data_IF_342306802872
#
_entry.id   IF_342306802872
#
_cell.length_a   1.000
_cell.length_b   1.000
_cell.length_c   1.000
_cell.angle_alpha   90.00
_cell.angle_beta   90.00
_cell.angle_gamma   90.00
#
_symmetry.space_group_name_H-M   'P 1'
#
loop_
_entity.id
_entity.type
_entity.pdbx_description
1 polymer ?
#
# COMPACT_ATOMS: atom_id res chain seq x y z
N UNK A 1 57.93 40.50 -28.83
CA UNK A 1 58.60 39.55 -30.02
C UNK A 1 57.26 39.04 -30.19
N UNK A 2 56.90 39.56 -31.20
CA UNK A 2 56.11 38.42 -32.46
C UNK A 2 55.26 37.56 -32.66
N UNK A 3 53.66 38.17 -33.34
CA UNK A 3 53.45 37.60 -34.21
C UNK A 3 53.95 37.16 -35.86
N UNK A 4 53.73 36.54 -36.64
CA UNK A 4 52.49 35.97 -37.13
C UNK A 4 53.36 34.46 -37.63
N UNK A 5 52.01 34.00 -38.45
CA UNK A 5 51.67 33.61 -39.87
C UNK A 5 50.22 32.75 -40.52
N UNK A 6 49.93 32.67 -41.25
CA UNK A 6 49.32 33.37 -42.56
C UNK A 6 49.53 32.10 -43.39
N UNK A 7 48.45 31.77 -43.84
CA UNK A 7 48.40 31.52 -45.30
C UNK A 7 49.03 30.46 -45.90
N UNK A 8 48.65 29.43 -47.05
CA UNK A 8 48.76 29.29 -48.74
C UNK A 8 47.92 27.96 -49.23
N UNK A 9 46.91 28.56 -50.02
CA UNK A 9 46.64 28.14 -51.45
C UNK A 9 46.22 26.56 -51.76
N UNK A 10 44.98 26.25 -52.17
CA UNK A 10 44.21 26.15 -53.06
C UNK A 10 45.06 25.31 -54.48
N UNK A 11 44.38 24.30 -55.02
CA UNK A 11 43.93 24.07 -56.20
C UNK A 11 42.98 22.79 -56.83
N UNK A 12 42.25 22.36 -57.36
CA UNK A 12 41.42 23.21 -58.90
C UNK A 12 40.73 22.18 -59.02
N UNK A 13 39.48 23.33 -59.64
CA UNK A 13 38.17 22.51 -60.13
C UNK A 13 38.35 21.59 -61.43
N UNK A 14 37.73 20.76 -61.21
CA UNK A 14 36.68 20.28 -62.68
C UNK A 14 35.37 20.83 -62.83
N UNK A 15 34.16 21.53 -63.69
CA UNK A 15 33.06 21.55 -64.30
C UNK A 15 32.18 20.64 -64.21
N UNK A 16 30.61 20.39 -64.50
CA UNK A 16 29.57 20.75 -65.30
C UNK A 16 28.62 21.60 -64.53
N UNK A 17 28.05 21.71 -65.34
CA UNK A 17 26.36 22.67 -65.28
C UNK A 17 25.49 22.51 -66.45
N UNK A 18 24.57 22.70 -66.53
CA UNK A 18 23.68 23.54 -66.13
C UNK A 18 21.59 23.30 -65.95
N UNK A 19 21.46 24.25 -65.36
CA UNK A 19 19.89 24.53 -65.28
C UNK A 19 18.69 25.27 -64.32
N UNK A 20 18.51 26.19 -63.66
CA UNK A 20 17.53 27.39 -64.07
C UNK A 20 15.99 26.64 -63.81
N UNK A 21 15.90 26.85 -62.63
CA UNK A 21 14.84 28.41 -62.11
C UNK A 21 13.33 28.38 -62.91
N UNK A 22 12.27 29.52 -62.11
CA UNK A 22 11.99 29.54 -61.06
C UNK A 22 10.39 29.17 -61.12
N UNK A 23 9.89 30.17 -59.53
CA UNK A 23 8.32 30.68 -59.66
C UNK A 23 7.51 30.36 -58.50
N UNK A 24 6.31 30.16 -57.23
CA UNK A 24 6.28 31.62 -56.71
C UNK A 24 5.43 31.12 -55.48
N UNK A 25 5.01 32.04 -54.82
CA UNK A 25 4.01 32.70 -54.29
C UNK A 25 2.81 31.64 -53.58
N UNK A 26 2.40 31.60 -52.14
CA UNK A 26 0.74 31.63 -51.86
C UNK A 26 1.12 31.42 -50.50
N UNK A 27 0.88 32.91 -49.77
CA UNK A 27 -0.12 33.27 -48.27
C UNK A 27 -1.01 33.15 -48.20
N UNK A 28 -1.78 33.15 -46.80
CA UNK A 28 -2.46 33.15 -45.74
C UNK A 28 -3.83 31.61 -46.19
N UNK A 29 -3.98 30.98 -44.64
CA UNK A 29 -5.28 31.86 -44.26
C UNK A 29 -5.37 30.68 -42.51
N UNK A 30 -5.80 31.37 -41.54
CA UNK A 30 -6.36 31.15 -40.54
C UNK A 30 -7.61 30.80 -40.32
N UNK A 31 -8.35 29.37 -39.73
CA UNK A 31 -9.81 28.96 -39.69
C UNK A 31 -10.63 30.09 -38.49
N UNK A 32 -11.46 29.82 -38.92
CA UNK A 32 -12.06 31.50 -37.45
C UNK A 32 -12.40 30.18 -36.68
N UNK A 33 -12.58 30.70 -35.63
CA UNK A 33 -13.86 30.69 -33.98
C UNK A 33 -14.97 31.14 -34.46
N UNK A 34 -15.84 30.26 -33.95
CA UNK A 34 -17.07 30.21 -34.02
C UNK A 34 -17.86 30.11 -32.41
N UNK A 35 -17.82 31.53 -32.21
CA UNK A 35 -18.73 32.25 -31.08
C UNK A 35 -20.22 32.08 -31.16
N UNK A 36 -21.09 31.31 -30.59
CA UNK A 36 -22.81 31.76 -30.79
C UNK A 36 -23.07 31.52 -29.07
N UNK A 37 -23.44 32.50 -28.54
CA UNK A 37 -24.14 33.27 -27.23
C UNK A 37 -25.69 32.41 -28.11
N UNK A 38 -26.47 31.89 -27.20
CA UNK A 38 -27.82 31.80 -26.68
C UNK A 38 -28.37 31.89 -25.33
N UNK A 39 -28.71 33.08 -24.71
CA UNK A 39 -29.65 33.08 -23.55
C UNK A 39 -30.76 32.47 -23.44
N UNK A 40 -31.27 31.95 -22.40
CA UNK A 40 -32.87 31.77 -21.82
C UNK A 40 -32.67 30.18 -21.39
N UNK A 41 -33.40 29.83 -20.18
CA UNK A 41 -33.30 30.30 -19.12
C UNK A 41 -33.15 28.75 -17.92
N UNK A 42 -33.24 29.32 -16.74
CA UNK A 42 -32.90 28.32 -15.82
C UNK A 42 -33.90 27.27 -15.68
N UNK A 43 -33.32 26.12 -15.75
CA UNK A 43 -34.37 25.25 -15.09
C UNK A 43 -33.15 23.89 -14.81
N UNK A 44 -33.87 23.55 -13.54
CA UNK A 44 -33.06 22.19 -12.75
C UNK A 44 -33.08 21.02 -13.26
N UNK A 45 -32.45 20.15 -13.40
CA UNK A 45 -32.62 18.55 -13.79
C UNK A 45 -31.68 18.17 -12.53
N UNK A 46 -32.22 17.59 -11.50
CA UNK A 46 -32.12 16.56 -10.86
C UNK A 46 -31.28 15.15 -11.83
N UNK A 47 -29.84 15.27 -11.73
CA UNK A 47 -28.92 14.47 -12.50
C UNK A 47 -27.51 14.55 -11.64
N UNK A 48 -27.64 14.61 -10.82
CA UNK A 48 -26.14 14.48 -10.03
C UNK A 48 -25.92 12.85 -9.06
N UNK A 49 -26.92 11.70 -9.05
CA UNK A 49 -27.14 10.70 -8.10
C UNK A 49 -26.55 9.40 -8.71
N UNK A 50 -26.14 9.40 -10.06
CA UNK A 50 -26.01 8.22 -10.61
C UNK A 50 -24.45 7.57 -11.17
N UNK A 51 -23.34 8.29 -10.53
CA UNK A 51 -22.47 8.78 -11.19
C UNK A 51 -21.46 7.49 -9.31
N UNK A 52 -21.86 7.51 -8.60
CA UNK A 52 -21.38 6.93 -7.23
C UNK A 52 -21.50 5.35 -6.89
N UNK A 53 -21.96 4.63 -7.87
CA UNK A 53 -22.48 3.13 -7.38
C UNK A 53 -22.38 2.52 -8.76
N UNK A 54 -20.87 2.37 -9.09
CA UNK A 54 -20.35 1.13 -9.12
C UNK A 54 -18.81 0.61 -8.61
N UNK A 55 -18.96 0.47 -7.36
CA UNK A 55 -17.51 -0.37 -6.27
C UNK A 55 -18.47 -0.81 -5.29
N UNK A 56 -19.79 -1.30 -5.38
CA UNK A 56 -20.60 -2.36 -4.75
C UNK A 56 -20.85 -3.57 -5.20
N UNK A 57 -19.03 -4.18 -5.01
CA UNK A 57 -18.80 -5.67 -5.53
C UNK A 57 -17.99 -6.56 -4.80
N UNK A 58 -18.23 -6.45 -3.65
CA UNK A 58 -17.96 -7.22 -2.36
C UNK A 58 -18.87 -7.73 -1.32
N UNK A 59 -19.67 -8.24 -2.16
CA UNK A 59 -21.04 -8.81 -1.04
C UNK A 59 -20.34 -10.35 -0.28
N UNK A 60 -19.35 -10.50 -0.41
CA UNK A 60 -18.83 -11.95 -0.05
C UNK A 60 -18.12 -11.76 1.38
N UNK A 61 -18.28 -10.34 2.09
CA UNK A 61 -17.39 -10.21 3.21
C UNK A 61 -18.49 -9.65 4.53
N UNK A 62 -19.36 -10.27 4.76
CA UNK A 62 -20.51 -10.30 5.58
C UNK A 62 -19.96 -10.65 7.07
N UNK A 63 -19.80 -9.93 7.88
CA UNK A 63 -19.79 -9.84 9.23
C UNK A 63 -20.78 -9.49 10.09
N UNK A 64 -21.41 -10.56 10.98
CA UNK A 64 -22.47 -10.34 11.87
C UNK A 64 -22.14 -9.00 12.41
N UNK A 65 -23.33 -8.02 12.45
CA UNK A 65 -23.15 -6.62 13.69
C UNK A 65 -23.82 -6.69 14.31
N UNK A 66 -22.86 -6.46 15.62
CA UNK A 66 -23.91 -6.76 17.58
C UNK A 66 -24.63 -5.46 17.41
N UNK A 67 -25.63 -5.93 17.96
CA UNK A 67 -27.36 -5.50 18.33
C UNK A 67 -27.00 -4.70 18.83
N UNK A 68 -27.69 -2.70 18.72
CA UNK A 68 -27.24 -1.50 19.87
C UNK A 68 -27.60 -1.56 20.59
N UNK A 69 -27.56 -1.25 21.67
CA UNK A 69 -28.11 -0.84 23.16
C UNK A 69 -27.86 0.76 23.65
N UNK A 70 -28.51 1.40 23.41
CA UNK A 70 -29.14 2.55 24.45
C UNK A 70 -28.36 3.17 24.69
N UNK A 71 -28.31 4.70 24.45
CA UNK A 71 -27.88 5.82 25.41
C UNK A 71 -27.19 5.89 27.07
N UNK A 72 -26.20 7.14 26.96
CA UNK A 72 -25.98 8.16 28.36
C UNK A 72 -25.23 8.91 27.88
N UNK A 73 -25.31 10.71 27.21
CA UNK A 73 -25.18 11.40 28.02
C UNK A 73 -24.15 12.33 27.69
N UNK A 74 -24.13 13.87 27.85
CA UNK A 74 -23.27 14.66 27.10
C UNK A 74 -22.59 15.76 28.45
N UNK A 75 -21.07 16.23 27.60
CA UNK A 75 -20.56 17.27 28.11
C UNK A 75 -19.34 17.30 29.13
N UNK A 76 -18.41 18.04 29.25
CA UNK A 76 -17.89 19.32 28.33
C UNK A 76 -16.41 19.14 28.02
N UNK A 77 -15.95 19.93 26.99
CA UNK A 77 -14.71 20.07 26.37
C UNK A 77 -13.54 20.99 27.37
N UNK A 78 -12.50 20.68 27.20
CA UNK A 78 -11.32 20.76 27.48
C UNK A 78 -10.29 20.99 26.26
N UNK A 79 -9.30 21.34 25.77
CA UNK A 79 -8.40 21.75 24.90
C UNK A 79 -7.37 21.21 25.61
N UNK A 80 -5.91 20.90 24.43
CA UNK A 80 -4.91 20.16 25.00
C UNK A 80 -3.40 20.61 25.57
N UNK A 81 -2.87 20.21 26.02
CA UNK A 81 -1.40 20.25 26.89
C UNK A 81 -0.54 18.79 26.56
N UNK A 82 0.85 18.79 26.09
CA UNK A 82 1.31 18.12 24.97
C UNK A 82 2.30 16.88 25.94
N UNK A 83 2.44 15.88 25.45
CA UNK A 83 2.64 14.55 26.03
C UNK A 83 4.25 14.69 25.81
N UNK A 84 4.70 14.55 27.35
CA UNK A 84 5.91 13.80 28.19
C UNK A 84 6.06 12.29 27.80
N UNK A 85 7.10 11.90 28.01
CA UNK A 85 7.50 10.43 27.66
C UNK A 85 6.58 9.44 28.63
N UNK A 86 6.51 8.22 28.42
CA UNK A 86 5.48 7.34 28.58
C UNK A 86 6.42 6.09 29.61
N UNK A 87 6.09 6.21 31.27
CA UNK A 87 6.07 5.16 31.75
C UNK A 87 5.54 5.14 32.95
N UNK A 88 4.98 4.04 34.10
CA UNK A 88 4.75 2.82 33.74
C UNK A 88 3.24 2.48 34.06
N UNK A 89 2.73 1.32 33.89
CA UNK A 89 1.62 0.73 33.99
C UNK A 89 0.51 0.70 35.12
N UNK A 90 -0.85 1.09 35.28
CA UNK A 90 -1.86 0.72 36.48
C UNK A 90 -2.86 -0.17 35.91
N UNK A 91 -3.30 -1.19 36.35
CA UNK A 91 -4.49 -1.79 36.73
C UNK A 91 -5.11 -1.18 37.52
N UNK A 92 -6.87 -1.46 38.41
CA UNK A 92 -7.39 -2.86 38.33
C UNK A 92 -9.04 -2.48 37.47
N UNK A 93 -9.32 -4.13 37.00
CA UNK A 93 -10.77 -4.48 37.58
C UNK A 93 -11.92 -3.59 37.03
N UNK A 94 -12.96 -4.55 36.35
CA UNK A 94 -14.24 -5.19 36.61
C UNK A 94 -15.52 -4.92 35.33
N UNK A 95 -14.93 -6.42 34.86
CA UNK A 95 -16.07 -6.85 34.08
C UNK A 95 -15.92 -8.67 33.98
N UNK A 96 -17.14 -8.94 34.89
CA UNK A 96 -17.15 -10.41 35.08
C UNK A 96 -18.20 -10.68 34.59
N UNK A 97 -17.90 -11.30 32.90
CA UNK A 97 -18.62 -12.47 32.55
C UNK A 97 -18.72 -12.16 30.86
N UNK A 98 -17.47 -13.41 30.40
CA UNK A 98 -17.31 -14.05 29.41
C UNK A 98 -17.01 -14.97 29.52
N UNK A 99 -17.51 -16.19 28.81
CA UNK A 99 -17.11 -17.53 29.26
C UNK A 99 -15.68 -17.27 28.61
N UNK A 100 -14.66 -17.84 29.36
CA UNK A 100 -13.24 -17.94 28.80
C UNK A 100 -12.94 -19.29 27.69
N UNK A 101 -12.65 -19.07 26.44
CA UNK A 101 -11.55 -19.80 25.47
C UNK A 101 -10.67 -20.17 25.99
N UNK A 102 -10.26 -21.72 26.12
CA UNK A 102 -9.10 -22.13 26.92
C UNK A 102 -7.73 -21.24 27.15
N UNK A 103 -7.62 -21.03 28.17
CA UNK A 103 -6.39 -20.22 28.31
C UNK A 103 -5.20 -21.06 27.94
N UNK A 104 -4.10 -20.19 27.69
CA UNK A 104 -2.69 -21.22 27.20
C UNK A 104 -1.74 -21.77 28.38
N UNK A 105 -2.45 -21.60 29.78
CA UNK A 105 -1.39 -21.98 30.80
C UNK A 105 -1.65 -23.37 31.23
N UNK A 106 -2.67 -23.74 30.38
CA UNK A 106 -3.05 -25.22 30.63
C UNK A 106 -1.99 -26.66 29.98
N UNK A 107 -0.83 -25.89 29.07
CA UNK A 107 -0.64 -26.50 28.32
C UNK A 107 0.60 -27.58 28.88
N UNK A 108 0.62 -28.51 29.75
CA UNK A 108 1.43 -29.20 30.28
C UNK A 108 0.90 -30.87 30.00
N UNK A 109 -0.22 -30.81 29.45
CA UNK A 109 -0.61 -32.00 29.23
C UNK A 109 -0.97 -32.59 27.72
N UNK A 110 -0.07 -33.93 27.04
CA UNK A 110 -0.24 -34.42 26.16
C UNK A 110 0.28 -33.81 24.86
N UNK A 111 1.45 -34.68 23.78
CA UNK A 111 1.61 -33.51 22.47
C UNK A 111 0.46 -34.24 21.97
N UNK A 112 -0.50 -33.73 21.75
CA UNK A 112 -1.65 -33.18 20.79
C UNK A 112 -0.78 -33.29 20.03
N UNK A 113 -0.53 -33.13 18.21
CA UNK A 113 -0.08 -32.94 17.27
C UNK A 113 -0.77 -31.95 17.07
N UNK A 114 -0.78 -30.76 16.76
CA UNK A 114 -1.75 -29.41 16.47
C UNK A 114 -2.37 -29.96 15.12
N UNK A 115 -3.81 -29.63 14.81
CA UNK A 115 -4.91 -30.32 13.76
C UNK A 115 -3.67 -29.82 12.61
N UNK A 116 -3.40 -30.30 11.49
CA UNK A 116 -2.58 -29.11 10.20
C UNK A 116 -4.10 -29.04 10.08
N UNK A 117 -3.85 -27.89 9.17
CA UNK A 117 -5.44 -27.10 8.28
C UNK A 117 -4.64 -27.38 6.97
N UNK A 118 -5.53 -28.54 6.51
CA UNK A 118 -5.39 -28.92 4.89
C UNK A 118 -5.95 -27.45 4.27
N UNK A 119 -5.20 -27.62 2.85
CA UNK A 119 -5.09 -26.78 1.72
C UNK A 119 -6.18 -27.55 1.00
N UNK A 120 -7.95 -26.36 0.79
CA UNK A 120 -8.10 -26.99 -0.49
C UNK A 120 -7.54 -26.65 -1.72
N UNK A 121 -8.29 -27.40 -2.88
CA UNK A 121 -7.77 -27.53 -4.09
C UNK A 121 -7.76 -26.09 -4.80
N UNK A 122 -6.60 -25.47 -5.07
CA UNK A 122 -6.43 -24.19 -5.83
C UNK A 122 -7.61 -23.78 -7.01
N UNK A 123 -7.91 -22.58 -6.77
CA UNK A 123 -8.45 -22.32 -8.06
C UNK A 123 -7.97 -21.88 -9.48
N UNK A 124 -8.62 -22.38 -10.60
CA UNK A 124 -8.02 -22.01 -11.43
C UNK A 124 -7.06 -20.90 -11.70
N UNK A 125 -7.42 -19.43 -11.13
CA UNK A 125 -6.61 -17.81 -11.26
C UNK A 125 -6.67 -17.66 -9.86
N UNK A 126 -5.77 -17.34 -8.79
CA UNK A 126 -5.95 -16.54 -7.82
C UNK A 126 -5.93 -14.82 -8.43
N UNK A 127 -6.99 -13.93 -7.94
CA UNK A 127 -7.67 -12.41 -7.88
C UNK A 127 -5.76 -11.69 -7.33
N UNK A 128 -6.17 -10.58 -8.36
CA UNK A 128 -5.04 -9.77 -7.45
C UNK A 128 -6.32 -8.49 -6.77
N UNK A 129 -5.52 -8.47 -5.53
CA UNK A 129 -6.72 -7.55 -4.90
C UNK A 129 -5.51 -6.38 -4.51
N UNK A 130 -5.89 -5.16 -4.67
CA UNK A 130 -5.18 -4.11 -4.81
C UNK A 130 -5.63 -3.92 -2.81
N UNK A 131 -4.74 -3.22 -2.84
CA UNK A 131 -4.32 -2.73 -1.32
C UNK A 131 -3.47 -1.01 -1.20
N UNK A 132 -3.92 -0.47 -0.07
CA UNK A 132 -4.25 0.71 -0.51
C UNK A 132 -3.38 1.37 1.45
N UNK A 133 -1.76 1.62 1.52
CA UNK A 133 -0.82 1.40 2.76
C UNK A 133 -0.75 3.19 3.14
N UNK A 134 -0.95 3.69 3.83
CA UNK A 134 -0.86 5.13 4.38
C UNK A 134 0.52 4.70 4.66
N UNK A 135 2.00 5.33 4.03
CA UNK A 135 3.27 5.10 4.17
C UNK A 135 3.43 6.80 5.12
N UNK A 136 3.15 7.47 5.24
CA UNK A 136 3.25 8.78 5.66
C UNK A 136 2.23 9.28 5.93
N UNK A 137 1.72 10.07 7.37
CA UNK A 137 0.50 10.41 7.84
C UNK A 137 1.33 12.24 8.41
N UNK A 138 0.37 13.16 8.18
CA UNK A 138 0.46 14.76 8.85
C UNK A 138 1.80 15.27 8.52
N UNK A 139 1.86 14.81 7.23
CA UNK A 139 3.61 15.88 7.36
C UNK A 139 3.23 17.20 6.73
N UNK A 140 4.41 18.01 6.61
CA UNK A 140 4.69 19.40 6.12
C UNK A 140 5.07 19.24 4.68
N UNK A 141 5.90 18.50 4.99
CA UNK A 141 6.80 18.88 3.84
C UNK A 141 6.64 16.67 3.36
N UNK A 142 6.96 16.85 1.50
CA UNK A 142 7.16 15.18 1.29
C UNK A 142 8.25 15.55 0.42
N UNK A 143 9.47 14.47 0.34
CA UNK A 143 10.22 14.37 -0.61
C UNK A 143 10.20 13.15 -1.75
N UNK A 144 9.42 13.79 -2.96
CA UNK A 144 8.98 12.48 -4.02
C UNK A 144 10.10 12.39 -4.89
N UNK A 145 10.11 11.38 -5.35
CA UNK A 145 11.22 10.82 -6.73
C UNK A 145 10.77 9.84 -7.38
N UNK A 146 11.87 9.08 -8.50
CA UNK A 146 11.52 8.22 -9.44
C UNK A 146 12.56 7.67 -9.94
N UNK A 147 12.37 6.14 -10.02
CA UNK A 147 13.65 4.75 -10.33
C UNK A 147 13.87 5.41 -11.68
N UNK A 148 12.88 5.05 -12.48
CA UNK A 148 12.26 5.36 -14.22
C UNK A 148 11.96 6.64 -14.67
N UNK A 149 11.32 7.88 -13.82
CA UNK A 149 10.64 8.33 -14.28
C UNK A 149 9.35 8.05 -13.82
N UNK A 150 8.54 9.50 -13.68
CA UNK A 150 7.54 8.84 -13.18
C UNK A 150 6.70 10.18 -13.64
N UNK A 151 5.43 10.10 -14.54
CA UNK A 151 4.22 10.75 -14.33
C UNK A 151 3.79 11.46 -12.72
N UNK A 152 3.35 13.21 -13.28
CA UNK A 152 2.50 13.10 -12.01
C UNK A 152 1.12 13.38 -12.83
N UNK A 153 0.27 13.29 -11.87
CA UNK A 153 -1.20 13.62 -12.00
C UNK A 153 -2.45 14.21 -11.21
N UNK A 154 -3.11 14.74 -11.37
CA UNK A 154 -4.28 15.80 -10.38
C UNK A 154 -5.12 14.05 -10.14
N UNK A 155 -6.53 14.39 -9.51
CA UNK A 155 -6.96 13.40 -9.07
C UNK A 155 -7.81 12.78 -10.63
N UNK A 156 -8.26 13.54 -11.50
CA UNK A 156 -8.68 13.05 -12.71
C UNK A 156 -7.81 12.95 -13.85
N UNK A 157 -6.34 12.50 -13.15
CA UNK A 157 -5.78 11.83 -14.14
C UNK A 157 -4.94 12.65 -15.19
N UNK A 158 -5.13 14.39 -15.01
CA UNK A 158 -4.64 15.18 -15.63
C UNK A 158 -3.21 15.00 -15.71
N UNK A 159 -2.54 15.10 -16.58
CA UNK A 159 -1.14 14.88 -16.48
C UNK A 159 -0.43 16.79 -16.18
N UNK A 160 0.06 16.87 -14.74
CA UNK A 160 0.48 18.22 -14.31
C UNK A 160 2.02 18.49 -14.90
N UNK A 161 2.78 17.24 -14.26
CA UNK A 161 4.19 16.96 -14.38
C UNK A 161 4.21 15.70 -14.83
N UNK A 162 6.06 15.98 -14.66
CA UNK A 162 6.64 14.63 -15.00
C UNK A 162 8.33 14.48 -14.09
N UNK A 163 8.32 13.71 -13.45
CA UNK A 163 9.90 13.20 -12.40
C UNK A 163 10.80 12.75 -13.25
N UNK A 164 11.94 13.34 -13.45
CA UNK A 164 13.05 12.75 -14.16
C UNK A 164 13.44 11.69 -13.57
N UNK A 165 13.91 10.55 -14.26
CA UNK A 165 15.30 9.24 -13.46
C UNK A 165 16.08 10.19 -12.78
N UNK A 166 15.74 9.23 -11.18
CA UNK A 166 16.59 9.12 -10.36
C UNK A 166 16.87 10.75 -10.41
N UNK A 167 15.18 11.75 -10.14
CA UNK A 167 15.33 13.20 -9.67
C UNK A 167 14.26 13.24 -8.08
N UNK A 168 14.65 13.57 -7.16
CA UNK A 168 13.65 14.24 -5.71
C UNK A 168 13.09 15.85 -6.49
N UNK A 169 12.18 15.95 -5.57
CA UNK A 169 11.19 17.01 -6.01
C UNK A 169 10.18 17.18 -4.58
N UNK A 170 10.06 18.37 -3.60
CA UNK A 170 9.27 18.72 -2.52
C UNK A 170 7.99 18.44 -3.02
N UNK A 171 7.19 18.16 -2.08
CA UNK A 171 6.05 18.31 -2.16
C UNK A 171 5.41 19.09 -0.72
N UNK A 172 4.34 20.68 -1.24
CA UNK A 172 4.34 21.42 0.71
C UNK A 172 2.92 21.57 0.21
N UNK A 173 2.14 22.03 1.23
CA UNK A 173 0.67 22.39 1.15
C UNK A 173 1.04 23.49 0.78
N UNK A 174 -0.20 24.16 0.07
CA UNK A 174 -0.08 25.77 -0.39
C UNK A 174 -1.51 26.15 0.15
N UNK A 175 -1.44 27.44 0.09
CA UNK A 175 -2.96 28.11 0.08
C UNK A 175 -3.84 27.04 -0.94
N UNK A 176 -3.65 27.35 -1.72
CA UNK A 176 -4.65 26.47 -2.57
C UNK A 176 -4.13 25.06 -3.11
N UNK A 177 -4.10 23.68 -2.56
CA UNK A 177 -3.65 22.51 -2.62
C UNK A 177 -2.45 22.22 -2.41
N UNK A 178 -1.44 21.14 -3.54
CA UNK A 178 -0.55 20.76 -3.40
C UNK A 178 0.99 21.80 -3.96
N UNK A 179 1.71 22.33 -3.93
CA UNK A 179 2.68 22.43 -4.41
C UNK A 179 3.96 21.49 -4.57
N UNK A 180 3.72 20.98 -6.20
CA UNK A 180 5.22 20.00 -5.99
C UNK A 180 6.32 20.42 -6.95
N UNK A 181 7.41 21.09 -6.63
CA UNK A 181 8.55 21.43 -7.60
C UNK A 181 7.75 22.69 -8.36
N UNK A 182 7.53 22.81 -9.34
CA UNK A 182 7.29 24.38 -10.27
C UNK A 182 5.59 23.85 -10.69
N UNK A 183 4.82 22.59 -10.07
CA UNK A 183 3.53 21.91 -10.42
C UNK A 183 2.89 22.82 -9.50
N UNK A 184 1.54 22.78 -9.66
CA UNK A 184 0.43 22.57 -8.71
C UNK A 184 -0.70 21.36 -9.26
N UNK A 185 -1.03 21.16 -7.68
CA UNK A 185 -2.96 20.37 -8.02
C UNK A 185 -3.69 20.62 -7.00
N UNK A 186 -4.79 20.24 -7.14
CA UNK A 186 -5.72 20.86 -6.35
C UNK A 186 -5.80 20.74 -4.70
N UNK A 187 -6.22 18.80 -4.64
CA UNK A 187 -6.30 18.37 -3.00
C UNK A 187 -5.19 16.92 -3.58
N UNK A 188 -5.57 16.63 -4.37
CA UNK A 188 -4.50 15.12 -4.38
C UNK A 188 -3.88 15.21 -5.91
N UNK A 189 -2.85 14.56 -5.56
CA UNK A 189 -1.65 14.03 -6.55
C UNK A 189 -1.58 13.00 -6.50
N UNK A 190 -0.98 12.25 -7.88
CA UNK A 190 -0.76 11.14 -7.89
C UNK A 190 1.44 11.08 -8.65
N UNK A 191 1.72 9.77 -8.06
CA UNK A 191 3.11 9.76 -8.57
C UNK A 191 3.13 8.03 -9.29
N UNK A 192 3.18 8.24 -10.83
CA UNK A 192 2.84 6.96 -11.19
C UNK A 192 4.44 6.90 -11.94
N UNK A 193 5.29 5.72 -11.37
CA UNK A 193 6.16 5.56 -12.23
C UNK A 193 5.88 4.67 -13.58
N UNK A 194 6.92 4.89 -14.24
CA UNK A 194 7.14 4.29 -15.59
C UNK A 194 7.78 2.83 -15.73
N UNK A 195 6.91 2.00 -16.11
CA UNK A 195 7.43 0.51 -16.04
C UNK A 195 7.14 -0.07 -15.07
N UNK A 196 8.20 -0.99 -14.45
CA UNK A 196 8.48 -1.74 -13.50
C UNK A 196 9.38 -0.18 -12.63
N UNK A 197 8.93 0.66 -12.34
CA UNK A 197 9.80 1.99 -11.40
C UNK A 197 9.27 1.51 -10.34
N UNK A 198 10.11 2.49 -9.32
CA UNK A 198 9.72 3.01 -7.69
C UNK A 198 9.43 4.54 -7.78
N UNK A 199 8.97 4.51 -6.93
CA UNK A 199 8.50 5.96 -6.55
C UNK A 199 9.09 6.42 -5.07
N UNK A 200 9.67 7.24 -5.04
CA UNK A 200 10.91 7.43 -3.62
C UNK A 200 9.53 7.89 -2.55
N UNK A 201 9.41 7.96 -1.63
CA UNK A 201 9.05 8.52 -0.59
C UNK A 201 9.96 8.62 0.74
N UNK A 202 10.32 10.38 0.65
CA UNK A 202 11.16 10.32 2.24
C UNK A 202 11.74 9.23 3.08
N UNK A 203 13.03 8.97 1.84
CA UNK A 203 14.37 8.27 2.25
C UNK A 203 14.05 6.70 2.07
N UNK A 204 12.72 5.87 1.24
CA UNK A 204 12.46 4.69 0.96
C UNK A 204 11.63 4.71 -0.73
N UNK A 205 11.97 3.74 -0.97
CA UNK A 205 11.76 3.06 -2.04
C UNK A 205 9.85 2.43 -2.24
N UNK A 206 9.29 2.52 -2.96
CA UNK A 206 7.91 2.00 -2.74
C UNK A 206 7.61 1.33 -4.22
N UNK A 207 7.27 0.18 -4.56
CA UNK A 207 6.47 -0.28 -6.06
C UNK A 207 5.15 0.17 -5.94
N UNK A 208 4.67 0.54 -7.40
CA UNK A 208 3.54 0.69 -7.53
C UNK A 208 3.20 2.65 -7.04
N UNK A 209 2.09 2.91 -7.86
CA UNK A 209 1.66 4.55 -7.70
C UNK A 209 1.70 4.99 -6.33
N UNK A 210 2.01 6.22 -6.23
CA UNK A 210 2.21 6.75 -4.25
C UNK A 210 0.84 7.99 -4.96
N UNK A 211 -0.02 8.03 -4.22
CA UNK A 211 -1.28 9.35 -3.67
C UNK A 211 -1.14 9.78 -3.11
N UNK A 212 -0.77 11.63 -2.99
CA UNK A 212 -0.36 12.54 -2.09
C UNK A 212 -1.56 12.94 -1.82
N UNK A 213 -2.14 13.59 -0.56
CA UNK A 213 -3.19 13.90 -0.21
C UNK A 213 -3.13 15.11 0.88
N UNK A 214 -3.59 16.32 0.44
CA UNK A 214 -3.63 17.14 1.57
C UNK A 214 -4.96 16.91 2.41
N UNK A 215 -4.47 17.44 3.62
CA UNK A 215 -5.50 17.57 4.53
C UNK A 215 -4.94 18.42 5.47
N UNK A 216 -5.88 19.89 4.98
CA UNK A 216 -5.16 21.32 6.17
C UNK A 216 -4.42 21.86 5.41
N UNK A 217 -3.08 21.82 6.39
CA UNK A 217 -1.58 21.94 6.26
C UNK A 217 -0.76 20.71 5.98
N UNK A 218 -1.48 19.99 5.93
CA UNK A 218 -0.64 18.56 6.34
C UNK A 218 -1.39 17.38 4.77
N UNK A 219 0.06 16.95 4.56
CA UNK A 219 0.38 15.82 3.52
C UNK A 219 0.17 14.30 4.19
N UNK A 220 -0.86 13.75 3.71
CA UNK A 220 -0.65 12.08 3.65
C UNK A 220 0.00 11.53 2.05
N UNK A 221 0.65 10.57 2.78
CA UNK A 221 1.41 9.40 1.32
C UNK A 221 0.84 8.24 0.98
N UNK A 222 0.11 7.68 0.66
CA UNK A 222 -0.72 6.92 0.31
C UNK A 222 -0.29 5.83 -0.86
N UNK A 223 0.48 4.56 -0.43
CA UNK A 223 1.21 3.93 -1.63
C UNK A 223 -0.01 3.07 -1.97
N UNK A 224 -0.27 2.45 -2.95
CA UNK A 224 -1.14 1.97 -4.09
C UNK A 224 -0.26 0.81 -4.84
N UNK A 225 -0.49 -0.34 -4.58
CA UNK A 225 0.00 -1.78 -5.19
C UNK A 225 -1.00 -2.76 -4.50
N UNK A 226 -0.09 -4.41 -5.12
CA UNK A 226 -0.99 -5.36 -4.99
C UNK A 226 -0.73 -5.85 -4.05
N UNK A 227 -1.49 -6.85 -3.05
CA UNK A 227 -1.66 -7.55 -2.23
C UNK A 227 -0.23 -7.94 -1.86
N UNK A 228 0.28 -8.95 -2.78
CA UNK A 228 1.47 -10.03 -2.77
C UNK A 228 2.50 -9.36 -3.00
N UNK A 229 2.84 -8.55 -3.64
CA UNK A 229 3.57 -6.79 -3.43
C UNK A 229 4.10 -6.45 -2.49
N UNK A 230 2.97 -6.03 -1.60
CA UNK A 230 3.02 -5.63 -0.38
C UNK A 230 4.08 -6.75 0.51
N UNK A 231 3.11 -7.94 1.16
CA UNK A 231 3.73 -9.40 1.46
C UNK A 231 5.37 -9.62 1.35
N UNK A 232 5.91 -8.95 0.07
CA UNK A 232 7.38 -8.90 -0.11
C UNK A 232 8.14 -8.28 1.07
N UNK A 233 7.85 -6.99 0.85
CA UNK A 233 7.89 -5.93 2.08
C UNK A 233 7.97 -6.41 3.68
N UNK A 234 6.44 -6.91 3.78
CA UNK A 234 5.96 -6.96 5.36
C UNK A 234 7.18 -8.19 5.94
N UNK A 235 7.12 -9.37 4.85
CA UNK A 235 7.42 -10.11 5.53
C UNK A 235 9.32 -10.50 5.91
N UNK A 236 9.86 -9.90 5.41
CA UNK A 236 11.13 -9.12 5.30
C UNK A 236 11.34 -8.40 6.20
N UNK A 237 10.53 -7.63 6.37
CA UNK A 237 10.39 -6.55 7.60
C UNK A 237 10.26 -7.27 9.06
N UNK A 238 9.34 -8.08 9.05
CA UNK A 238 9.30 -8.66 10.02
C UNK A 238 9.55 -9.71 10.77
N UNK A 239 10.39 -10.98 9.37
CA UNK A 239 11.17 -11.69 10.02
C UNK A 239 12.41 -12.09 9.05
N UNK A 240 13.79 -12.26 10.03
CA UNK A 240 14.83 -12.57 9.16
C UNK A 240 15.32 -13.66 8.06
N UNK A 241 15.60 -12.84 6.83
CA UNK A 241 15.42 -13.79 5.45
C UNK A 241 16.25 -15.21 5.79
N UNK A 242 17.17 -15.37 6.35
CA UNK A 242 18.04 -16.46 6.81
C UNK A 242 16.97 -17.22 7.16
N UNK A 243 15.96 -16.99 7.85
CA UNK A 243 14.92 -18.26 8.85
C UNK A 243 14.19 -19.47 7.65
N UNK A 244 13.45 -20.49 8.36
CA UNK A 244 13.36 -21.19 7.49
C UNK A 244 12.13 -20.94 6.79
N UNK A 245 11.99 -21.16 5.46
CA UNK A 245 11.27 -21.05 4.45
C UNK A 245 9.61 -21.26 4.76
N UNK A 246 9.75 -22.45 5.94
CA UNK A 246 8.45 -22.82 6.26
C UNK A 246 7.54 -21.94 7.20
N UNK A 247 8.80 -21.19 7.87
CA UNK A 247 8.24 -20.05 9.03
C UNK A 247 7.76 -18.94 8.33
N UNK A 248 8.28 -18.58 7.21
CA UNK A 248 8.54 -17.12 6.42
C UNK A 248 7.14 -17.42 5.81
N UNK A 249 6.99 -18.91 4.90
CA UNK A 249 5.27 -18.87 4.35
C UNK A 249 4.52 -19.03 5.50
N UNK A 250 4.44 -19.35 6.97
CA UNK A 250 3.47 -19.06 7.72
C UNK A 250 3.21 -17.80 8.28
N UNK A 251 4.33 -16.68 8.08
CA UNK A 251 3.89 -15.61 8.04
C UNK A 251 3.35 -14.96 7.01
N UNK A 252 3.96 -14.89 5.51
CA UNK A 252 3.11 -14.95 4.56
C UNK A 252 1.87 -14.60 4.77
N UNK A 253 1.32 -16.32 4.95
CA UNK A 253 0.11 -16.03 5.33
C UNK A 253 -1.09 -15.69 6.08
N UNK A 254 -0.03 -15.75 7.39
CA UNK A 254 -0.76 -14.74 8.37
C UNK A 254 -0.68 -13.10 8.12
N UNK A 255 0.34 -12.70 7.73
CA UNK A 255 0.31 -11.13 7.38
C UNK A 255 -0.41 -11.08 6.02
N UNK A 256 -0.99 -11.69 5.29
CA UNK A 256 -2.12 -11.46 3.90
C UNK A 256 -3.39 -11.53 4.70
N UNK A 257 -3.42 -12.70 5.59
CA UNK A 257 -5.01 -12.91 6.69
C UNK A 257 -5.51 -11.26 7.03
N UNK A 258 -4.39 -11.07 7.96
CA UNK A 258 -4.10 -9.57 8.58
C UNK A 258 -4.68 -8.58 7.46
N UNK A 259 -3.86 -8.30 6.53
CA UNK A 259 -4.25 -7.47 5.13
C UNK A 259 -5.66 -7.14 4.83
N UNK A 260 -6.12 -8.63 4.03
CA UNK A 260 -7.60 -8.47 4.13
C UNK A 260 -8.84 -8.16 4.87
N UNK A 261 -8.42 -8.08 5.69
CA UNK A 261 -9.46 -7.89 7.06
C UNK A 261 -9.11 -6.38 7.31
N UNK A 262 -8.03 -5.81 6.70
CA UNK A 262 -8.30 -4.38 6.90
C UNK A 262 -8.73 -3.64 5.36
N UNK A 263 -8.76 -4.88 4.18
CA UNK A 263 -9.21 -4.07 2.81
C UNK A 263 -10.50 -4.43 3.28
N UNK A 264 -11.34 -5.40 3.88
CA UNK A 264 -12.64 -5.49 4.30
C UNK A 264 -13.07 -4.44 4.94
N UNK A 265 -12.46 -4.19 5.99
CA UNK A 265 -12.47 -3.01 7.30
C UNK A 265 -11.41 -1.60 7.27
N UNK A 266 -11.53 -0.97 6.02
CA UNK A 266 -10.28 0.09 5.94
C UNK A 266 -10.21 0.90 7.08
N UNK A 267 -9.20 1.39 7.58
CA UNK A 267 -9.06 2.29 8.30
C UNK A 267 -9.40 3.75 8.32
N UNK A 268 -9.76 4.38 7.18
CA UNK A 268 -10.44 5.01 6.46
C UNK A 268 -10.85 5.13 5.01
N UNK A 269 -11.45 6.38 4.61
CA UNK A 269 -11.85 6.15 2.91
C UNK A 269 -10.75 6.08 2.08
N UNK A 270 -9.29 6.83 2.75
CA UNK A 270 -8.37 7.25 1.75
C UNK A 270 -7.25 5.82 2.06
N UNK A 271 -7.26 5.27 2.69
CA UNK A 271 -6.17 3.66 3.14
C UNK A 271 -7.01 3.04 3.73
N UNK A 272 -6.44 1.35 3.15
CA UNK A 272 -7.05 -0.09 4.31
C UNK A 272 -6.06 -0.18 5.68
N UNK A 273 -4.85 0.17 5.61
CA UNK A 273 -3.83 0.09 6.66
C UNK A 273 -2.63 0.98 6.83
N UNK A 274 -2.00 1.18 7.88
CA UNK A 274 -0.85 1.97 7.88
C UNK A 274 0.34 1.40 8.09
N UNK A 275 1.78 1.74 7.90
CA UNK A 275 3.28 1.62 7.04
C UNK A 275 3.61 0.89 8.75
N UNK A 276 3.29 1.22 10.03
CA UNK A 276 3.72 0.96 10.89
C UNK A 276 3.60 -0.16 11.46
N UNK A 277 4.73 -0.74 12.73
CA UNK A 277 4.11 -2.01 13.41
C UNK A 277 3.12 -2.44 14.21
N UNK A 278 2.36 -1.11 14.71
CA UNK A 278 1.02 -0.86 15.12
C UNK A 278 -0.03 -2.09 14.33
N UNK A 279 -0.15 -1.86 13.10
CA UNK A 279 -0.43 -2.82 11.91
C UNK A 279 0.38 -3.67 11.52
N UNK A 280 1.23 -3.41 10.54
CA UNK A 280 2.40 -4.51 10.12
C UNK A 280 3.64 -3.81 9.88
N UNK A 281 4.80 -4.13 9.79
CA UNK A 281 6.07 -3.12 9.49
C UNK A 281 6.52 -3.31 7.59
N UNK A 282 6.06 -1.80 7.39
CA UNK A 282 5.84 -2.06 5.58
C UNK A 282 7.20 -1.00 5.43
N UNK A 283 7.90 -1.13 4.85
CA UNK A 283 8.90 -0.28 4.56
C UNK A 283 9.34 -0.14 3.16
N UNK A 284 8.70 -0.26 1.88
CA UNK A 284 8.79 -0.40 0.83
C UNK A 284 9.84 -1.62 0.59
N UNK A 285 10.42 -1.66 -0.69
CA UNK A 285 11.70 -2.51 -1.68
C UNK A 285 12.98 -2.76 -0.51
N UNK A 286 13.22 -2.28 0.73
CA UNK A 286 14.56 -2.25 0.81
C UNK A 286 14.63 -3.80 1.82
N UNK A 287 13.30 -4.31 2.40
CA UNK A 287 13.63 -5.73 3.28
C UNK A 287 13.25 -6.70 2.53
N UNK A 288 12.88 -6.11 1.13
CA UNK A 288 12.72 -7.81 0.16
C UNK A 288 13.92 -8.63 -0.35
N UNK A 289 13.36 -9.30 -0.19
CA UNK A 289 14.99 -10.77 -0.23
C UNK A 289 14.08 -12.09 -1.58
N UNK A 290 15.26 -12.85 -2.30
CA UNK A 290 14.25 -13.76 -2.73
C UNK A 290 13.53 -14.56 -1.83
N UNK A 291 14.07 -14.82 -0.65
CA UNK A 291 13.61 -16.13 -0.03
C UNK A 291 11.96 -15.15 0.73
N UNK A 292 11.91 -14.16 0.79
CA UNK A 292 10.79 -13.17 0.97
C UNK A 292 9.94 -13.60 -0.39
N UNK A 293 10.35 -13.03 -1.06
CA UNK A 293 9.60 -13.60 -2.43
C UNK A 293 9.35 -15.14 -2.91
N UNK A 294 10.26 -15.57 -2.56
CA UNK A 294 9.88 -17.60 -2.42
C UNK A 294 8.63 -17.77 -1.74
N UNK A 295 8.52 -17.34 -0.11
CA UNK A 295 7.97 -17.58 0.82
C UNK A 295 6.29 -17.08 0.41
N UNK A 296 5.92 -15.72 -0.21
CA UNK A 296 4.94 -15.20 -0.49
C UNK A 296 4.22 -15.76 -2.06
N UNK A 297 5.21 -16.55 -2.71
CA UNK A 297 4.37 -17.04 -3.73
C UNK A 297 4.30 -18.12 -3.88
N UNK A 298 5.12 -18.83 -3.11
CA UNK A 298 4.60 -20.33 -2.48
C UNK A 298 3.04 -20.47 -1.50
N UNK A 299 2.96 -19.25 -1.60
CA UNK A 299 1.44 -19.23 -0.56
C UNK A 299 0.67 -18.25 -1.13
N UNK A 300 0.95 -17.96 -2.51
CA UNK A 300 0.28 -16.77 -3.02
C UNK A 300 -1.65 -16.72 -2.85
N UNK A 301 -2.08 -16.07 -2.44
CA UNK A 301 -3.26 -16.16 -2.34
C UNK A 301 -4.01 -17.44 -0.80
N UNK A 302 -3.03 -17.54 -0.01
CA UNK A 302 -3.64 -18.74 1.17
C UNK A 302 -3.72 -17.43 1.99
N UNK A 303 -5.04 -17.85 2.90
CA UNK A 303 -4.98 -16.75 4.03
C UNK A 303 -5.98 -18.13 5.17
N UNK A 304 -5.64 -17.58 5.91
CA UNK A 304 -6.54 -18.50 7.45
C UNK A 304 -8.20 -17.75 7.24
N UNK A 305 -8.65 -18.69 7.84
CA UNK A 305 -10.02 -18.15 7.31
C UNK A 305 -10.91 -19.28 8.95
N UNK A 306 -12.17 -18.92 9.32
CA UNK A 306 -12.70 -19.65 10.29
C UNK A 306 -14.20 -19.55 9.80
N UNK A 307 -14.90 -20.66 9.30
CA UNK A 307 -16.21 -20.57 9.27
C UNK A 307 -16.67 -19.59 7.90
N UNK A 308 -15.33 -19.94 7.33
CA UNK A 308 -15.76 -18.82 6.01
C UNK A 308 -15.36 -17.62 5.75
N UNK A 309 -15.09 -17.32 6.76
CA UNK A 309 -15.04 -15.61 6.89
C UNK A 309 -13.35 -15.88 7.24
N UNK A 310 -12.58 -14.51 6.45
CA UNK A 310 -11.27 -14.27 6.73
C UNK A 310 -11.03 -14.38 8.59
N UNK A 311 -9.89 -14.36 8.76
CA UNK A 311 -9.38 -14.34 10.38
C UNK A 311 -8.32 -12.97 10.74
N UNK A 312 -8.62 -11.90 11.57
CA UNK A 312 -7.40 -11.57 11.88
C UNK A 312 -6.44 -12.22 12.77
N UNK A 313 -5.18 -12.30 11.65
CA UNK A 313 -4.47 -12.93 12.43
C UNK A 313 -3.30 -11.94 13.14
N UNK A 314 -3.16 -12.24 14.26
CA UNK A 314 -1.80 -11.02 14.94
C UNK A 314 -0.92 -11.90 15.01
N UNK A 315 0.55 -11.57 15.11
CA UNK A 315 1.96 -11.74 15.50
C UNK A 315 2.32 -11.51 16.19
N UNK A 316 3.82 -11.81 16.50
CA UNK A 316 4.55 -11.12 17.58
C UNK A 316 6.12 -11.40 17.55
N UNK A 317 6.83 -10.94 18.05
CA UNK A 317 8.41 -11.30 17.59
C UNK A 317 8.41 -12.69 18.91
N UNK A 318 8.16 -12.74 19.76
CA UNK A 318 8.19 -13.69 20.81
C UNK A 318 6.87 -14.32 21.58
N UNK A 319 6.78 -15.37 22.25
CA UNK A 319 5.58 -16.05 22.59
C UNK A 319 5.17 -14.90 24.03
N UNK A 320 6.47 -14.43 24.55
CA UNK A 320 5.69 -13.17 25.80
C UNK A 320 5.63 -12.44 25.52
N UNK A 321 5.74 -11.46 24.32
CA UNK A 321 4.77 -10.76 23.77
C UNK A 321 3.36 -11.05 23.33
N UNK A 322 3.23 -12.28 22.71
CA UNK A 322 1.93 -13.17 22.29
C UNK A 322 0.60 -13.57 23.90
N UNK A 323 1.69 -13.66 24.43
CA UNK A 323 0.72 -13.70 25.98
C UNK A 323 0.71 -12.90 26.82
N UNK A 324 1.58 -11.65 26.56
CA UNK A 324 1.45 -10.73 27.52
C UNK A 324 0.19 -9.36 26.43
N UNK A 325 0.62 -9.06 25.56
CA UNK A 325 0.32 -8.02 24.63
C UNK A 325 -1.27 -8.78 23.86
N UNK A 326 -1.30 -9.82 23.30
CA UNK A 326 -2.22 -10.65 22.33
C UNK A 326 -2.80 -11.69 23.48
N UNK A 327 -2.98 -11.05 24.95
CA UNK A 327 -3.42 -12.29 25.09
C UNK A 327 -3.53 -13.81 25.63
N UNK A 328 -2.07 -14.28 24.66
CA UNK A 328 -1.86 -15.67 24.49
C UNK A 328 -3.04 -15.67 22.83
N UNK A 329 -2.98 -14.97 22.04
CA UNK A 329 -3.63 -15.23 20.81
C UNK A 329 -2.33 -14.60 19.76
N UNK A 330 -2.37 -15.56 18.73
CA UNK A 330 -1.07 -15.24 17.96
C UNK A 330 -0.24 -15.88 17.55
N UNK A 331 0.22 -15.62 16.71
CA UNK A 331 1.57 -16.49 16.10
C UNK A 331 3.03 -15.59 16.21
N UNK A 332 3.96 -16.33 17.50
CA UNK A 332 5.42 -16.08 17.71
C UNK A 332 6.25 -16.55 16.79
N UNK A 333 6.55 -15.35 15.86
CA UNK A 333 7.52 -15.13 15.15
C UNK A 333 8.59 -16.45 15.58
N UNK A 334 9.58 -16.00 16.62
CA UNK A 334 11.01 -17.05 17.05
C UNK A 334 9.83 -18.66 17.34
N UNK A 335 8.57 -18.75 18.00
CA UNK A 335 8.27 -19.72 18.10
C UNK A 335 7.97 -20.42 16.75
N UNK A 336 7.75 -19.83 15.80
CA UNK A 336 6.93 -20.63 14.16
C UNK A 336 8.56 -20.73 13.86
N UNK A 337 9.86 -19.77 13.89
CA UNK A 337 10.78 -20.52 13.78
C UNK A 337 11.73 -21.82 14.38
N UNK A 338 11.06 -22.02 15.74
CA UNK A 338 11.40 -22.64 16.10
C UNK A 338 11.13 -24.58 16.38
N UNK A 339 9.66 -24.47 15.91
CA UNK A 339 8.80 -25.40 15.15
C UNK A 339 9.10 -26.16 14.02
N UNK A 340 10.24 -24.79 12.94
CA UNK A 340 10.01 -25.01 11.90
C UNK A 340 11.70 -25.99 12.05
N UNK A 341 12.35 -25.40 12.57
CA UNK A 341 13.95 -26.14 12.44
C UNK A 341 14.37 -27.24 13.84
N UNK A 342 13.50 -26.86 14.61
CA UNK A 342 13.83 -28.14 15.55
C UNK A 342 13.07 -29.58 15.61
N UNK A 343 11.43 -28.71 15.10
CA UNK A 343 10.53 -30.07 14.78
C UNK A 343 9.97 -30.25 13.77
N UNK A 344 11.25 -29.78 12.21
CA UNK A 344 10.60 -30.25 11.40
C UNK A 344 9.39 -29.51 11.45
N UNK A 345 8.57 -28.71 11.10
CA UNK A 345 7.17 -28.65 11.00
C UNK A 345 7.34 -27.81 9.48
N UNK A 346 6.41 -28.18 8.97
CA UNK A 346 5.92 -27.19 8.06
C UNK A 346 4.83 -25.96 8.08
N UNK A 347 4.37 -25.10 6.85
CA UNK A 347 4.01 -23.56 7.45
C UNK A 347 2.29 -24.19 7.85
N UNK A 348 1.97 -25.51 7.15
CA UNK A 348 0.69 -25.68 7.78
C UNK A 348 0.78 -26.31 9.42
N UNK A 349 1.39 -26.48 10.22
CA UNK A 349 1.69 -27.56 11.01
C UNK A 349 1.70 -26.37 11.61
N UNK A 350 2.86 -25.42 11.47
CA UNK A 350 3.03 -23.99 12.35
C UNK A 350 1.73 -23.48 12.54
N UNK A 351 0.57 -23.00 11.53
CA UNK A 351 -0.36 -22.48 11.56
C UNK A 351 -1.06 -23.07 12.79
N UNK A 352 -1.77 -24.17 12.29
CA UNK A 352 -2.56 -25.18 13.19
C UNK A 352 -2.07 -24.69 14.33
N UNK A 353 -0.71 -24.65 14.59
CA UNK A 353 -0.33 -24.63 16.35
C UNK A 353 -0.56 -23.71 16.68
N UNK A 354 -0.29 -22.21 15.64
CA UNK A 354 -0.92 -21.21 16.47
C UNK A 354 -2.22 -20.69 16.89
N UNK A 355 -2.94 -20.52 15.34
CA UNK A 355 -4.17 -20.59 15.28
C UNK A 355 -4.89 -21.89 15.23
N UNK A 356 -5.63 -22.35 16.36
CA UNK A 356 -6.02 -23.50 16.23
C UNK A 356 -7.25 -23.29 16.18
N UNK A 357 -8.12 -24.41 15.25
CA UNK A 357 -9.52 -24.01 14.71
C UNK A 357 -9.69 -23.55 13.76
N UNK A 358 -8.58 -22.88 12.78
CA UNK A 358 -8.73 -22.24 11.60
C UNK A 358 -8.25 -23.04 10.61
N UNK A 359 -8.54 -22.84 9.51
CA UNK A 359 -8.37 -23.66 8.08
C UNK A 359 -7.98 -22.61 6.68
N UNK A 360 -7.05 -23.04 6.44
CA UNK A 360 -6.70 -22.52 5.00
C UNK A 360 -7.29 -22.47 3.66
N UNK A 361 -7.53 -21.15 3.31
CA UNK A 361 -8.69 -20.91 2.44
C UNK A 361 -7.83 -20.44 1.21
N UNK A 362 -8.14 -20.25 0.03
CA UNK A 362 -7.66 -19.44 -1.40
C UNK A 362 -8.76 -18.27 -1.68
N UNK A 363 -7.92 -17.01 -1.93
CA UNK A 363 -8.55 -16.48 -2.87
C UNK A 363 -9.37 -16.38 -3.66
N UNK A 364 -10.55 -15.69 -4.00
CA UNK A 364 -11.45 -16.41 -4.97
C UNK A 364 -12.01 -15.54 -5.66
N UNK A 365 -12.33 -15.49 -7.14
CA UNK A 365 -13.21 -14.21 -7.79
C UNK A 365 -14.44 -14.80 -7.27
N UNK A 366 -15.55 -13.95 -7.16
CA UNK A 366 -16.87 -13.89 -7.20
C UNK A 366 -17.18 -14.80 -8.20
N UNK A 367 -18.15 -15.61 -7.52
CA UNK A 367 -18.62 -16.89 -8.73
C UNK A 367 -20.03 -15.88 -10.34
#
# INVERSE_FOLDING_TARGET
MTKPTLFRRLSGLKKAAPLLLPLLLGAAAIPPVIQQRSDVPLSEPQALEQSALELSGLDWLTIPEPEASTQVETAPESSPEPPAAPAPAASPSSLKNQQPFPSSTDRRQSFLMPVTPSIPTPPAEIPQVPLRVAITTGASTLTLGASTGAVITDAQGYRIGELGTQSAVQAIPAQEGIQIGDWQAPTVLWVQPQGDGLVYVEGRWYRGPVQVIRREQRLLAVNHLDLESYLYSVVGAEMPASWSLEALKAQAIAARSYALVHIARPASADYDLGATPRWQAYTGVTTETNTTHEAVNATRGLFLSYQGGVVESLYAASDDIVKEVHRGFGMSQNGAQQLAVQQNFNFQQILGYFYPGTELSWLQLPS
#
